data_IF_182366153502
#
_entry.id   IF_182366153502
#
_cell.length_a   1.000
_cell.length_b   1.000
_cell.length_c   1.000
_cell.angle_alpha   90.00
_cell.angle_beta   90.00
_cell.angle_gamma   90.00
#
_symmetry.space_group_name_H-M   'P 1'
#
loop_
_entity.id
_entity.type
_entity.pdbx_description
1 polymer ?
#
# COMPACT_ATOMS: atom_id res chain seq x y z
N UNK A 1 7.71 10.62 27.11
CA UNK A 1 8.07 9.96 25.69
C UNK A 1 7.60 11.18 24.69
N UNK A 2 8.33 11.86 23.76
CA UNK A 2 8.03 13.20 22.87
C UNK A 2 7.34 12.12 21.65
N UNK A 3 5.39 12.86 21.75
CA UNK A 3 5.17 12.03 20.89
C UNK A 3 4.95 12.08 19.44
N UNK A 4 6.53 11.67 19.11
CA UNK A 4 7.17 11.32 17.82
C UNK A 4 5.85 10.86 16.61
N UNK A 5 6.63 12.01 15.80
CA UNK A 5 6.10 11.99 14.16
C UNK A 5 5.87 10.59 13.85
N UNK A 6 4.79 9.88 13.99
CA UNK A 6 4.43 8.34 13.65
C UNK A 6 4.39 8.46 11.83
N UNK A 7 5.06 7.91 10.79
CA UNK A 7 4.42 7.83 9.84
C UNK A 7 2.98 7.76 9.61
N UNK A 8 2.34 8.62 8.61
CA UNK A 8 0.62 8.38 8.46
C UNK A 8 0.13 7.12 8.03
N UNK A 9 1.58 6.49 7.16
CA UNK A 9 1.51 4.84 6.86
C UNK A 9 2.35 4.16 6.66
N UNK A 10 2.41 2.88 7.51
CA UNK A 10 3.52 1.79 7.87
C UNK A 10 3.20 0.83 6.62
N UNK A 11 4.04 0.04 5.74
CA UNK A 11 3.87 -0.87 4.77
C UNK A 11 5.00 -1.92 4.97
N UNK A 12 4.51 -2.59 3.90
CA UNK A 12 5.70 -4.10 3.29
C UNK A 12 5.38 -4.23 1.67
N UNK A 13 6.32 -4.69 0.72
CA UNK A 13 6.46 -4.76 -0.51
C UNK A 13 7.11 -6.19 -0.27
N UNK A 14 6.64 -7.22 -0.98
CA UNK A 14 6.88 -8.34 -1.04
C UNK A 14 7.37 -8.74 -2.80
N UNK A 15 8.86 -8.27 -2.73
CA UNK A 15 9.05 -8.43 -3.77
C UNK A 15 9.52 -9.92 -4.58
N UNK A 16 9.09 -10.63 -5.75
CA UNK A 16 9.08 -11.51 -6.39
C UNK A 16 10.64 -11.91 -7.07
N UNK A 17 11.30 -12.77 -7.11
CA UNK A 17 12.64 -13.20 -8.56
C UNK A 17 12.00 -12.40 -9.60
N UNK A 18 11.03 -12.74 -10.77
CA UNK A 18 10.29 -11.68 -11.55
C UNK A 18 10.62 -10.73 -11.62
N UNK A 19 9.94 -9.97 -10.80
CA UNK A 19 9.86 -8.54 -10.84
C UNK A 19 10.88 -7.87 -10.52
N UNK A 20 12.13 -8.55 -9.97
CA UNK A 20 13.29 -7.92 -9.61
C UNK A 20 14.30 -8.39 -10.99
N UNK A 21 14.15 -9.26 -11.75
CA UNK A 21 14.61 -9.34 -12.82
C UNK A 21 13.73 -8.42 -13.47
N UNK A 22 13.13 -7.97 -13.72
CA UNK A 22 12.09 -7.10 -14.91
C UNK A 22 13.01 -5.61 -14.06
N UNK A 23 12.86 -5.81 -12.97
CA UNK A 23 13.66 -4.26 -12.60
C UNK A 23 14.86 -4.35 -13.30
N UNK A 24 15.92 -5.38 -13.63
CA UNK A 24 17.08 -5.10 -13.66
C UNK A 24 17.31 -5.17 -15.41
N UNK A 25 16.35 -5.72 -15.97
CA UNK A 25 15.77 -5.53 -17.15
C UNK A 25 15.40 -4.04 -17.75
N UNK A 26 15.15 -3.32 -17.09
CA UNK A 26 14.22 -1.90 -17.28
C UNK A 26 14.87 -0.92 -17.05
N UNK A 27 16.16 -1.24 -15.92
CA UNK A 27 17.47 -0.46 -15.88
C UNK A 27 17.11 0.72 -14.80
N UNK A 28 18.03 1.54 -14.18
CA UNK A 28 18.05 2.27 -13.26
C UNK A 28 17.24 3.90 -13.99
N UNK A 29 16.54 4.55 -13.22
CA UNK A 29 16.07 6.04 -13.58
C UNK A 29 17.57 6.60 -13.76
N UNK A 30 17.31 7.99 -14.11
CA UNK A 30 18.32 9.08 -14.31
C UNK A 30 19.26 8.72 -12.71
N UNK A 31 18.59 9.32 -11.77
CA UNK A 31 18.80 9.16 -10.16
C UNK A 31 19.98 7.64 -9.81
N UNK A 32 19.79 6.59 -10.81
CA UNK A 32 20.53 5.32 -10.31
C UNK A 32 19.49 4.31 -9.86
N UNK A 33 18.16 4.49 -9.80
CA UNK A 33 17.53 3.81 -8.87
C UNK A 33 15.85 3.19 -9.27
N UNK A 34 16.55 1.98 -9.04
CA UNK A 34 14.74 1.30 -9.53
C UNK A 34 13.34 1.34 -9.47
N UNK A 35 12.86 2.04 -9.92
CA UNK A 35 11.87 2.71 -9.55
C UNK A 35 10.29 1.29 -10.28
N UNK A 36 9.46 1.17 -9.25
CA UNK A 36 8.51 0.58 -9.08
C UNK A 36 7.03 1.24 -8.32
N UNK A 37 5.90 0.97 -9.08
CA UNK A 37 4.41 1.54 -9.09
C UNK A 37 3.86 0.60 -8.19
N UNK A 38 3.61 1.27 -7.28
CA UNK A 38 2.53 0.66 -6.21
C UNK A 38 0.79 1.11 -6.48
N UNK A 39 -0.03 0.03 -6.62
CA UNK A 39 -1.22 0.39 -6.96
C UNK A 39 -2.01 -0.28 -5.93
N UNK A 40 -2.66 0.77 -5.27
CA UNK A 40 -3.70 0.06 -3.62
C UNK A 40 -4.89 0.40 -3.74
N UNK A 41 -5.54 -0.64 -3.08
CA UNK A 41 -7.45 -1.07 -2.92
C UNK A 41 -7.00 -0.83 -1.58
N UNK A 42 -8.46 -0.79 -1.08
CA UNK A 42 -8.70 -0.83 0.41
C UNK A 42 -9.30 -2.07 0.69
N UNK A 43 -8.47 -2.81 1.66
CA UNK A 43 -8.98 -4.06 1.78
C UNK A 43 -9.98 -3.92 2.80
N UNK A 44 -11.37 -4.43 2.36
CA UNK A 44 -12.50 -4.18 2.66
C UNK A 44 -13.01 -5.57 3.62
N UNK A 45 -12.02 -6.68 3.00
CA UNK A 45 -12.15 -8.04 3.82
C UNK A 45 -10.95 -7.79 4.79
N UNK A 46 -11.18 -6.90 5.79
CA UNK A 46 -10.22 -7.03 6.74
C UNK A 46 -11.25 -6.87 8.36
N UNK A 47 -10.80 -8.17 8.60
CA UNK A 47 -11.54 -9.22 9.58
C UNK A 47 -10.74 -8.89 11.15
N UNK A 48 -9.67 -8.40 11.33
CA UNK A 48 -8.44 -7.98 12.42
C UNK A 48 -8.29 -7.08 12.44
N UNK A 49 -8.20 -6.34 13.41
CA UNK A 49 -7.48 -4.81 13.37
C UNK A 49 -6.07 -4.85 13.06
N UNK A 50 -5.27 -6.23 13.30
CA UNK A 50 -3.54 -5.83 12.52
C UNK A 50 -3.46 -6.33 11.62
N UNK A 51 -4.93 -6.35 10.89
CA UNK A 51 -4.62 -6.70 9.16
C UNK A 51 -4.65 -5.48 8.34
N UNK A 52 -3.67 -5.44 7.26
CA UNK A 52 -3.33 -4.09 6.62
C UNK A 52 -4.96 -3.81 6.07
N UNK A 53 -4.53 -2.10 6.42
CA UNK A 53 -5.74 -1.15 5.42
C UNK A 53 -5.82 -1.41 4.00
N UNK A 54 -5.06 -1.52 3.50
CA UNK A 54 -4.22 -1.86 2.66
C UNK A 54 -4.01 -2.92 1.19
N UNK A 55 -4.16 -3.12 0.87
CA UNK A 55 -3.74 -4.47 -0.37
C UNK A 55 -3.43 -3.56 -1.55
N UNK A 56 -2.04 -3.99 -2.40
CA UNK A 56 -1.24 -3.46 -3.81
C UNK A 56 -0.93 -4.78 -4.30
N UNK A 57 -1.09 -4.31 -5.86
CA UNK A 57 0.03 -4.59 -6.59
C UNK A 57 1.16 -3.62 -6.99
N UNK A 58 2.22 -4.03 -7.15
CA UNK A 58 3.35 -3.35 -7.33
C UNK A 58 4.11 -4.27 -8.49
N UNK A 59 4.37 -3.22 -9.49
CA UNK A 59 4.82 -3.35 -10.68
C UNK A 59 6.29 -2.38 -10.97
N UNK A 60 7.17 -2.71 -12.07
CA UNK A 60 8.59 -2.03 -12.29
C UNK A 60 7.57 -1.29 -13.14
N UNK A 61 8.05 0.11 -12.96
CA UNK A 61 7.72 1.46 -13.52
C UNK A 61 8.25 1.47 -15.30
N UNK A 62 7.51 2.04 -15.88
CA UNK A 62 8.18 1.68 -17.71
C UNK A 62 8.13 0.38 -18.11
N UNK A 63 6.93 -0.26 -17.59
CA UNK A 63 7.00 -1.78 -18.20
C UNK A 63 5.88 -2.04 -18.42
N UNK A 64 5.48 -2.38 -19.61
CA UNK A 64 3.86 -2.30 -19.60
C UNK A 64 3.22 -4.07 -19.25
N UNK A 65 4.16 -4.79 -19.85
CA UNK A 65 3.97 -6.15 -18.90
C UNK A 65 5.04 -7.07 -17.72
N UNK A 66 4.58 -5.81 -16.67
CA UNK A 66 6.27 -5.81 -15.73
C UNK A 66 4.80 -7.03 -14.55
N UNK A 67 5.63 -8.55 -14.42
CA UNK A 67 5.64 -8.89 -12.87
C UNK A 67 4.94 -8.05 -12.01
N UNK A 68 3.93 -9.24 -11.65
CA UNK A 68 3.03 -8.62 -10.53
C UNK A 68 3.34 -8.87 -9.34
N UNK A 69 4.02 -8.22 -8.24
CA UNK A 69 4.50 -8.71 -6.87
C UNK A 69 3.10 -7.56 -6.16
N UNK A 70 3.41 -8.09 -4.86
CA UNK A 70 2.41 -7.25 -3.95
C UNK A 70 2.62 -6.63 -2.84
N UNK A 71 2.03 -5.57 -2.34
CA UNK A 71 2.02 -4.82 -0.74
C UNK A 71 0.81 -4.72 0.56
N UNK A 72 1.41 -4.83 1.37
CA UNK A 72 0.19 -4.38 2.33
C UNK A 72 0.78 -3.16 2.75
N UNK A 73 -0.26 -2.12 3.54
CA UNK A 73 -0.44 -0.96 4.24
C UNK A 73 -1.33 -0.71 5.58
N UNK A 74 -0.71 -0.28 6.25
CA UNK A 74 -1.69 -0.13 7.29
C UNK A 74 -1.84 1.52 7.57
N UNK A 75 -2.68 2.25 8.24
CA UNK A 75 -2.46 3.28 8.46
C UNK A 75 -2.67 3.71 9.81
N UNK A 76 -1.48 4.82 10.30
CA UNK A 76 -1.24 5.14 11.64
C UNK A 76 -2.26 6.00 12.08
N UNK A 77 -3.36 5.74 12.94
CA UNK A 77 -4.77 6.57 13.14
C UNK A 77 -4.19 8.04 13.89
N UNK A 78 -3.00 7.83 14.64
CA UNK A 78 -2.47 9.04 15.97
C UNK A 78 -1.98 9.75 14.99
N UNK A 79 -1.72 10.04 13.53
CA UNK A 79 -1.45 11.16 13.10
C UNK A 79 -1.92 11.69 11.71
N UNK A 80 -3.38 12.83 12.30
CA UNK A 80 -3.93 13.47 11.95
C UNK A 80 -4.20 12.61 10.17
N UNK A 81 -5.49 12.40 9.66
CA UNK A 81 -6.30 13.25 8.55
C UNK A 81 -7.38 11.65 8.39
N UNK A 82 -9.05 12.02 8.51
CA UNK A 82 -9.93 11.27 7.91
C UNK A 82 -10.58 10.21 8.44
N UNK A 83 -11.09 10.62 9.98
CA UNK A 83 -12.32 9.72 9.55
C UNK A 83 -12.95 9.28 8.75
N UNK A 84 -12.45 8.02 7.82
CA UNK A 84 -13.99 7.37 7.05
C UNK A 84 -14.25 6.46 7.84
N UNK A 85 -15.86 7.58 7.52
CA UNK A 85 -17.28 6.91 8.32
C UNK A 85 -17.54 6.12 7.85
N UNK A 86 -17.52 5.11 8.17
CA UNK A 86 -18.66 3.62 7.65
C UNK A 86 -19.67 4.43 8.36
N UNK A 87 -20.39 4.65 6.79
CA UNK A 87 -21.85 4.99 7.18
C UNK A 87 -22.32 4.12 8.11
N UNK A 88 -22.61 4.21 9.03
CA UNK A 88 -23.53 3.69 10.86
C UNK A 88 -24.70 3.60 9.81
N UNK A 89 -25.45 2.61 9.35
CA UNK A 89 -26.95 2.51 8.98
C UNK A 89 -27.67 2.08 10.45
N UNK A 90 -27.91 3.27 10.69
CA UNK A 90 -28.99 3.10 11.87
C UNK A 90 -29.80 3.32 10.87
N UNK A 91 -30.95 2.62 10.17
CA UNK A 91 -32.28 2.53 9.68
C UNK A 91 -33.08 2.69 11.36
N UNK A 92 -33.47 2.95 12.36
CA UNK A 92 -34.68 3.20 12.55
C UNK A 92 -35.68 3.81 11.85
N UNK A 93 -36.56 2.88 11.91
CA UNK A 93 -38.19 3.37 10.85
C UNK A 93 -38.92 1.89 11.28
N UNK A 94 -39.39 1.45 12.16
CA UNK A 94 -40.55 1.14 12.88
C UNK A 94 -41.08 1.09 13.99
#
# INVERSE_FOLDING_TARGET
MPSGNLPVFSGTVDLTPDILNAAKKAGPNAQGNYSFRVALWDNDKRDKDTSPHYKGQVTVNKMENSPKAYSSFWKNDGNGAGNSSRPSSSDDLF
#
